data_IF_032392977874
#
_entry.id   IF_032392977874
#
_cell.length_a   1.000
_cell.length_b   1.000
_cell.length_c   1.000
_cell.angle_alpha   90.00
_cell.angle_beta   90.00
_cell.angle_gamma   90.00
#
_symmetry.space_group_name_H-M   'P 1'
#
loop_
_entity.id
_entity.type
_entity.pdbx_description
1 polymer ?
#
# COMPACT_ATOMS: atom_id res chain seq x y z
N UNK A 1 -16.04 -4.70 2.88
CA UNK A 1 -16.55 -6.08 3.26
C UNK A 1 -17.25 -5.71 5.19
N UNK A 2 -17.65 -6.69 5.14
CA UNK A 2 -19.09 -6.88 6.73
C UNK A 2 -20.14 -6.19 6.49
N UNK A 3 -21.09 -6.83 6.75
CA UNK A 3 -22.33 -6.56 6.53
C UNK A 3 -22.65 -6.58 8.17
N UNK A 4 -23.21 -6.07 9.35
CA UNK A 4 -23.36 -5.94 10.29
C UNK A 4 -23.18 -5.08 11.57
N UNK A 5 -22.93 -5.32 12.52
CA UNK A 5 -22.34 -4.42 13.88
C UNK A 5 -20.61 -4.22 13.38
N UNK A 6 -20.47 -2.93 14.23
CA UNK A 6 -18.77 -2.60 13.77
C UNK A 6 -18.46 -2.88 15.24
N UNK A 7 -17.62 -3.46 15.22
CA UNK A 7 -16.76 -3.70 16.67
C UNK A 7 -15.78 -3.26 17.31
N UNK A 8 -14.85 -2.15 16.02
CA UNK A 8 -13.56 -1.32 15.89
C UNK A 8 -13.75 -0.22 14.95
N UNK A 9 -13.06 0.44 15.90
CA UNK A 9 -12.81 2.22 15.51
C UNK A 9 -10.97 1.74 14.87
N UNK A 10 -10.93 2.63 13.12
CA UNK A 10 -9.82 2.81 12.59
C UNK A 10 -9.21 3.89 13.19
N UNK A 11 -7.74 4.01 13.45
CA UNK A 11 -7.30 5.14 13.41
C UNK A 11 -6.51 5.88 12.59
N UNK A 12 -6.16 4.98 11.67
CA UNK A 12 -5.32 5.77 10.23
C UNK A 12 -5.65 4.44 9.54
N UNK A 13 -5.66 4.50 7.77
CA UNK A 13 -5.61 3.83 6.79
C UNK A 13 -3.93 3.16 6.14
N UNK A 14 -3.75 2.03 5.75
CA UNK A 14 -2.82 1.92 5.00
C UNK A 14 -3.12 1.78 3.71
N UNK A 15 -2.41 1.62 2.09
CA UNK A 15 -2.42 0.94 1.26
C UNK A 15 -1.04 0.94 0.47
N UNK A 16 -1.29 0.11 -0.30
CA UNK A 16 0.02 -0.72 -1.08
C UNK A 16 0.09 0.19 -2.26
N UNK A 17 1.57 0.24 -2.19
CA UNK A 17 2.24 1.82 -3.47
C UNK A 17 3.46 0.66 -4.18
N UNK A 18 3.80 1.18 -5.20
CA UNK A 18 4.90 1.01 -5.69
C UNK A 18 6.04 2.33 -5.43
N UNK A 19 7.08 2.29 -3.82
CA UNK A 19 8.00 3.38 -4.25
C UNK A 19 8.99 3.24 -5.10
N UNK A 20 9.79 4.24 -5.57
CA UNK A 20 10.56 4.67 -6.35
C UNK A 20 11.52 5.96 -6.38
N UNK A 21 12.84 5.17 -6.56
CA UNK A 21 13.71 6.42 -6.89
C UNK A 21 14.03 7.18 -8.44
N UNK A 22 13.26 8.60 -7.84
CA UNK A 22 13.26 9.35 -9.09
C UNK A 22 14.29 9.17 -10.01
N UNK A 23 15.17 9.50 -9.01
CA UNK A 23 17.10 9.80 -9.67
C UNK A 23 17.36 8.62 -10.65
N UNK A 24 17.40 7.48 -10.09
CA UNK A 24 17.44 5.84 -11.29
C UNK A 24 16.48 5.94 -12.26
N UNK A 25 14.82 6.38 -12.16
CA UNK A 25 13.85 6.47 -13.52
C UNK A 25 14.83 7.70 -14.21
N UNK A 26 14.90 9.03 -13.58
CA UNK A 26 15.07 9.94 -14.24
C UNK A 26 16.39 9.79 -15.52
N UNK A 27 18.27 8.82 -14.83
CA UNK A 27 18.84 8.57 -15.32
C UNK A 27 18.84 7.29 -16.68
N UNK A 28 17.81 6.60 -16.64
CA UNK A 28 17.40 5.77 -17.43
C UNK A 28 15.98 5.87 -18.32
N UNK A 29 15.93 7.52 -18.32
CA UNK A 29 14.56 8.24 -19.21
C UNK A 29 13.50 7.59 -19.00
N UNK A 30 13.28 6.71 -17.44
CA UNK A 30 11.72 5.93 -17.09
C UNK A 30 10.47 7.05 -16.96
N UNK A 31 9.27 6.86 -17.59
CA UNK A 31 8.55 7.64 -17.10
C UNK A 31 7.74 6.62 -16.13
N UNK A 32 6.78 7.33 -15.10
CA UNK A 32 6.06 6.65 -14.05
C UNK A 32 5.07 5.92 -15.12
N UNK A 33 4.96 4.03 -14.71
CA UNK A 33 4.41 3.52 -15.89
C UNK A 33 2.88 3.25 -15.27
N UNK A 34 2.11 3.43 -16.32
CA UNK A 34 0.72 3.13 -16.45
C UNK A 34 -0.01 1.94 -16.42
N UNK A 35 1.04 0.91 -17.17
CA UNK A 35 0.58 -0.69 -17.36
C UNK A 35 1.47 -1.47 -16.77
N UNK A 36 0.96 -2.85 -16.28
CA UNK A 36 2.28 -3.85 -16.03
C UNK A 36 3.13 -4.41 -16.65
N UNK A 37 2.62 -3.96 -18.24
CA UNK A 37 3.86 -4.05 -19.39
C UNK A 37 5.12 -2.70 -19.30
N UNK A 38 4.58 -1.50 -18.84
CA UNK A 38 5.49 -0.06 -19.04
C UNK A 38 6.24 -0.37 -17.65
N UNK A 39 5.84 -0.71 -16.61
CA UNK A 39 6.80 -1.56 -15.58
C UNK A 39 7.30 -2.79 -15.94
N UNK A 40 7.44 -3.62 -16.64
CA UNK A 40 8.17 -4.75 -16.96
C UNK A 40 9.55 -3.91 -18.06
N UNK A 41 9.05 -2.89 -19.04
CA UNK A 41 10.14 -2.19 -19.67
C UNK A 41 11.07 -1.28 -18.29
N UNK A 42 10.33 -0.88 -17.68
CA UNK A 42 11.20 -0.13 -16.63
C UNK A 42 12.01 -0.93 -16.35
N UNK A 43 11.95 -1.96 -15.73
CA UNK A 43 12.92 -3.22 -15.13
C UNK A 43 13.66 -3.62 -15.69
N UNK A 44 12.91 -4.25 -17.34
CA UNK A 44 14.23 -4.10 -18.23
C UNK A 44 15.64 -3.76 -18.35
N UNK A 45 15.44 -1.98 -18.52
CA UNK A 45 16.12 -1.09 -18.37
C UNK A 45 17.46 -1.27 -17.38
N UNK A 46 16.34 -1.44 -15.93
CA UNK A 46 17.41 -1.65 -14.98
C UNK A 46 18.37 -3.23 -14.93
N UNK A 47 17.35 -4.00 -15.31
CA UNK A 47 18.40 -5.25 -15.36
C UNK A 47 19.10 -5.54 -16.53
N UNK A 48 19.31 -4.90 -17.46
CA UNK A 48 20.05 -4.31 -19.13
C UNK A 48 21.61 -3.98 -18.15
N UNK A 49 21.14 -3.17 -17.40
CA UNK A 49 22.55 -2.61 -16.83
C UNK A 49 23.01 -2.83 -15.48
N UNK A 50 22.88 -4.43 -15.27
CA UNK A 50 22.74 -5.49 -14.53
C UNK A 50 22.19 -5.28 -12.40
N UNK A 51 21.18 -3.66 -12.87
CA UNK A 51 20.71 -3.72 -11.76
C UNK A 51 19.39 -4.40 -11.25
N UNK A 52 19.12 -5.75 -10.33
CA UNK A 52 17.72 -5.99 -9.74
C UNK A 52 16.99 -4.98 -9.29
N UNK A 53 15.67 -4.49 -10.16
CA UNK A 53 14.97 -3.42 -9.96
C UNK A 53 14.10 -4.20 -8.91
N UNK A 54 13.47 -4.89 -8.46
CA UNK A 54 12.78 -4.82 -7.42
C UNK A 54 13.79 -5.33 -5.49
N UNK A 55 13.26 -4.42 -4.64
CA UNK A 55 13.20 -4.77 -3.33
C UNK A 55 12.64 -5.45 -3.49
N UNK A 56 12.54 -6.84 -2.75
CA UNK A 56 11.63 -7.67 -2.35
C UNK A 56 11.69 -9.21 -1.51
N UNK A 57 11.43 -8.47 -0.01
CA UNK A 57 11.26 -9.49 0.65
C UNK A 57 10.29 -10.32 1.08
N UNK A 58 10.44 -11.39 0.39
CA UNK A 58 9.21 -12.33 0.32
C UNK A 58 8.99 -13.51 1.01
N UNK A 59 10.02 -13.35 2.17
CA UNK A 59 9.80 -13.61 3.58
C UNK A 59 8.31 -13.51 4.33
N UNK A 60 8.09 -12.12 4.35
CA UNK A 60 6.97 -11.84 4.73
C UNK A 60 6.07 -11.05 3.51
N UNK A 61 5.41 -10.22 4.21
CA UNK A 61 3.99 -9.55 3.64
C UNK A 61 4.48 -8.82 2.25
N UNK A 62 5.96 -8.30 1.52
CA UNK A 62 6.01 -7.87 0.34
C UNK A 62 5.59 -8.75 -0.94
N UNK A 63 5.95 -9.95 -0.72
CA UNK A 63 5.83 -11.39 -1.55
C UNK A 63 4.53 -11.02 -1.74
N UNK A 64 3.56 -11.49 -0.78
CA UNK A 64 2.15 -11.58 -0.86
C UNK A 64 1.48 -10.46 -1.21
N UNK A 65 1.82 -8.78 -1.29
CA UNK A 65 1.35 -7.67 -1.82
C UNK A 65 1.79 -7.88 -3.52
N UNK A 66 2.80 -8.18 -3.73
CA UNK A 66 3.36 -8.01 -4.94
C UNK A 66 2.29 -9.19 -5.74
N UNK A 67 2.45 -10.26 -5.23
CA UNK A 67 1.44 -11.20 -5.50
C UNK A 67 -0.12 -11.24 -6.04
N UNK A 68 -0.65 -10.22 -5.06
CA UNK A 68 -2.39 -10.13 -5.10
C UNK A 68 -1.94 -8.94 -6.05
N UNK A 69 -1.47 -7.97 -6.14
CA UNK A 69 -1.40 -6.37 -7.25
C UNK A 69 -1.20 -7.68 -8.48
N UNK A 70 -0.70 -8.15 -8.53
CA UNK A 70 -0.47 -8.92 -10.20
C UNK A 70 -1.67 -9.86 -10.38
N UNK A 71 -2.41 -10.17 -9.41
CA UNK A 71 -3.76 -11.21 -9.28
C UNK A 71 -5.09 -9.69 -9.81
N UNK A 72 -4.66 -8.72 -8.82
CA UNK A 72 -5.83 -7.29 -9.07
C UNK A 72 -5.49 -6.90 -10.64
N UNK A 73 -4.47 -6.85 -10.77
CA UNK A 73 -4.39 -6.33 -12.37
C UNK A 73 -4.96 -7.20 -13.89
N UNK A 74 -5.51 -8.89 -12.79
CA UNK A 74 -5.85 -9.30 -13.98
C UNK A 74 -7.42 -9.65 -13.50
N UNK A 75 -8.11 -8.61 -12.50
CA UNK A 75 -8.74 -9.00 -12.03
C UNK A 75 -10.15 -7.96 -12.71
N UNK A 76 -11.45 -8.55 -12.95
CA UNK A 76 -12.11 -7.33 -13.11
C UNK A 76 -13.14 -7.27 -11.49
N UNK A 77 -13.67 -6.57 -11.48
CA UNK A 77 -14.47 -6.15 -9.80
C UNK A 77 -15.85 -7.81 -9.85
N UNK A 78 -16.35 -8.17 -10.54
CA UNK A 78 -16.79 -9.23 -10.60
C UNK A 78 -15.82 -10.51 -9.63
N UNK A 79 -14.92 -10.80 -10.49
CA UNK A 79 -13.66 -11.98 -10.07
C UNK A 79 -13.11 -11.47 -8.65
N UNK A 80 -13.04 -9.93 -8.40
CA UNK A 80 -12.55 -9.75 -7.25
C UNK A 80 -13.65 -10.09 -5.65
N UNK A 81 -14.99 -9.44 -6.31
CA UNK A 81 -16.30 -9.99 -5.56
C UNK A 81 -16.02 -11.52 -5.00
N UNK A 82 -15.80 -12.03 -5.96
CA UNK A 82 -15.99 -13.39 -5.38
C UNK A 82 -15.08 -13.64 -4.90
N UNK A 83 -13.72 -13.38 -4.97
CA UNK A 83 -13.00 -13.99 -3.96
C UNK A 83 -12.91 -13.32 -2.75
N UNK A 84 -12.69 -11.63 -2.72
CA UNK A 84 -12.91 -10.86 -1.61
C UNK A 84 -13.83 -10.94 -0.73
N UNK A 85 -15.35 -10.78 -1.47
CA UNK A 85 -16.93 -10.71 -0.34
C UNK A 85 -17.45 -12.02 -0.67
N UNK A 86 -16.89 -13.37 -1.17
CA UNK A 86 -17.49 -14.27 -1.17
C UNK A 86 -18.79 -14.55 -1.86
N UNK A 87 -18.57 -13.39 -2.88
CA UNK A 87 -20.11 -12.96 -3.76
C UNK A 87 -20.11 -14.02 -5.09
N UNK A 88 -20.18 -15.54 -4.83
CA UNK A 88 -19.96 -16.47 -5.95
C UNK A 88 -18.98 -17.21 -5.75
N UNK A 89 -18.73 -17.98 -6.82
CA UNK A 89 -17.49 -19.12 -7.16
C UNK A 89 -16.05 -18.11 -7.37
N UNK A 90 -15.12 -18.38 -6.88
CA UNK A 90 -13.87 -17.75 -7.15
C UNK A 90 -13.66 -18.14 -8.56
N UNK A 91 -13.05 -17.21 -9.51
CA UNK A 91 -12.11 -17.72 -10.56
C UNK A 91 -10.61 -17.14 -10.50
N UNK A 92 -9.81 -18.28 -10.28
CA UNK A 92 -8.91 -18.41 -10.42
C UNK A 92 -7.43 -18.16 -11.11
N UNK A 93 -7.77 -17.81 -12.26
CA UNK A 93 -7.28 -17.19 -13.44
C UNK A 93 -6.83 -16.36 -13.11
N UNK A 94 -7.02 -14.87 -12.36
CA UNK A 94 -5.73 -14.15 -12.37
C UNK A 94 -5.06 -14.39 -11.59
N UNK A 95 -4.64 -15.13 -10.36
CA UNK A 95 -4.27 -15.89 -9.55
C UNK A 95 -2.95 -16.97 -10.01
N UNK A 96 -3.40 -17.53 -10.68
CA UNK A 96 -2.35 -18.37 -11.47
C UNK A 96 -1.98 -17.77 -13.31
N UNK A 97 -1.95 -16.60 -13.34
CA UNK A 97 -1.28 -15.61 -14.14
C UNK A 97 -0.25 -14.62 -13.07
N UNK A 98 -0.73 -14.26 -11.83
CA UNK A 98 -0.20 -13.68 -10.97
C UNK A 98 1.45 -14.60 -11.01
N UNK A 99 1.10 -15.76 -10.10
CA UNK A 99 2.34 -16.86 -9.87
C UNK A 99 3.07 -17.04 -11.04
N UNK A 100 2.81 -17.15 -12.44
CA UNK A 100 3.38 -17.09 -13.30
C UNK A 100 4.53 -15.35 -14.28
N UNK A 101 3.40 -14.57 -13.80
CA UNK A 101 4.58 -13.36 -13.57
C UNK A 101 5.45 -12.79 -12.90
N UNK A 102 5.40 -13.88 -11.75
CA UNK A 102 6.62 -13.76 -10.19
C UNK A 102 7.30 -14.50 -10.70
N UNK A 103 6.66 -15.76 -11.32
CA UNK A 103 8.03 -16.53 -11.90
C UNK A 103 8.85 -16.22 -12.72
N UNK A 104 8.20 -15.43 -13.74
CA UNK A 104 8.85 -14.79 -14.86
C UNK A 104 10.06 -13.90 -14.68
N UNK A 105 9.34 -12.79 -13.42
CA UNK A 105 10.41 -11.26 -13.48
C UNK A 105 11.21 -12.12 -12.21
N UNK A 106 11.53 -13.32 -11.61
CA UNK A 106 12.25 -13.82 -10.98
C UNK A 106 13.27 -14.23 -12.13
N UNK A 107 12.68 -14.99 -13.28
CA UNK A 107 13.68 -15.79 -14.36
C UNK A 107 14.64 -14.91 -15.27
N UNK A 108 14.04 -13.23 -15.23
CA UNK A 108 14.42 -11.79 -15.70
C UNK A 108 15.27 -11.51 -15.08
N UNK A 109 15.42 -11.83 -13.55
CA UNK A 109 16.39 -11.04 -12.64
C UNK A 109 15.38 -9.86 -12.37
N UNK A 110 14.58 -9.73 -12.34
CA UNK A 110 13.77 -8.42 -11.90
C UNK A 110 13.32 -8.47 -10.03
N UNK A 111 13.53 -9.82 -10.04
CA UNK A 111 13.10 -10.79 -8.50
C UNK A 111 14.82 -11.05 -8.20
N UNK A 112 14.89 -10.97 -6.63
CA UNK A 112 16.22 -11.75 -6.51
C UNK A 112 15.97 -13.43 -6.20
N UNK A 113 16.25 -14.38 -6.49
CA UNK A 113 16.51 -15.20 -6.13
C UNK A 113 16.15 -15.75 -4.62
N UNK A 114 17.00 -14.90 -4.12
CA UNK A 114 17.41 -15.35 -2.53
C UNK A 114 15.96 -14.75 -2.08
N UNK A 115 15.07 -13.96 -2.78
CA UNK A 115 13.56 -13.15 -1.59
C UNK A 115 13.18 -14.09 -0.82
N UNK A 116 12.92 -15.07 -1.08
CA UNK A 116 12.19 -15.65 -0.30
C UNK A 116 13.23 -15.62 1.50
N UNK A 117 14.29 -15.54 1.49
CA UNK A 117 15.09 -15.37 2.73
C UNK A 117 15.21 -14.13 3.37
N UNK A 118 14.72 -13.46 2.18
CA UNK A 118 14.88 -11.85 2.80
C UNK A 118 13.52 -11.28 3.67
N UNK A 119 13.89 -10.26 4.67
CA UNK A 119 12.83 -9.92 5.47
C UNK A 119 12.10 -8.88 5.13
N UNK A 120 11.08 -8.45 5.17
CA UNK A 120 10.40 -6.94 4.70
C UNK A 120 11.26 -6.00 5.00
N UNK A 121 12.25 -5.71 6.39
CA UNK A 121 12.64 -4.62 6.85
C UNK A 121 14.04 -4.72 5.92
N UNK A 122 14.55 -6.08 6.00
CA UNK A 122 15.96 -5.89 4.83
C UNK A 122 15.43 -5.18 3.45
N UNK A 123 14.70 -5.59 2.43
CA UNK A 123 14.48 -5.00 1.76
C UNK A 123 13.83 -3.57 1.76
N UNK A 124 13.11 -3.10 2.64
CA UNK A 124 12.58 -1.63 2.90
C UNK A 124 14.10 -1.01 2.95
N UNK A 125 14.94 -1.53 3.97
CA UNK A 125 16.26 -0.43 4.29
C UNK A 125 17.53 -0.69 2.93
N UNK A 126 17.04 -2.05 2.05
CA UNK A 126 17.56 -1.84 1.07
C UNK A 126 17.42 -0.63 0.08
N UNK A 127 16.21 -0.06 -0.06
CA UNK A 127 15.42 0.58 -0.92
C UNK A 127 15.93 2.32 -0.34
N UNK A 128 15.94 2.25 1.28
CA UNK A 128 16.69 3.48 1.84
C UNK A 128 17.81 3.45 1.32
N UNK A 129 19.28 2.82 1.50
CA UNK A 129 20.07 2.60 1.07
C UNK A 129 20.06 2.96 -0.69
N UNK A 130 19.05 2.74 -1.13
CA UNK A 130 19.18 3.32 -2.65
C UNK A 130 19.94 2.28 -3.51
N UNK A 131 19.71 1.37 -3.29
CA UNK A 131 20.57 -0.19 -3.86
C UNK A 131 19.61 -1.19 -4.61
N UNK A 132 18.19 -0.67 -4.63
CA UNK A 132 17.11 -0.92 -5.12
C UNK A 132 16.35 0.32 -6.45
N UNK A 133 15.83 0.09 -7.11
CA UNK A 133 14.85 1.40 -7.95
C UNK A 133 13.46 1.12 -7.75
N UNK A 134 13.19 0.27 -7.02
CA UNK A 134 11.63 -0.04 -6.80
C UNK A 134 11.05 -0.99 -5.85
N UNK A 135 10.59 -0.28 -4.66
CA UNK A 135 9.93 -1.07 -3.97
C UNK A 135 8.32 -1.07 -3.37
N UNK A 136 7.84 -2.36 -4.27
CA UNK A 136 6.44 -2.38 -4.10
C UNK A 136 6.31 -3.20 -2.36
N UNK A 137 5.17 -1.91 -1.64
CA UNK A 137 4.86 -1.80 -0.36
C UNK A 137 3.82 -0.61 0.26
N UNK A 138 3.77 -0.97 1.31
CA UNK A 138 2.52 -0.04 2.38
C UNK A 138 3.10 1.42 2.32
N UNK A 139 2.09 2.24 2.87
CA UNK A 139 2.13 3.28 2.96
C UNK A 139 3.37 3.46 4.51
N UNK A 140 2.99 2.51 5.15
CA UNK A 140 3.73 2.43 6.82
C UNK A 140 5.25 2.86 6.69
N UNK A 141 5.87 2.99 5.55
CA UNK A 141 7.35 2.99 4.94
C UNK A 141 6.99 4.55 5.02
N UNK A 142 6.34 5.55 4.72
CA UNK A 142 6.33 6.50 3.90
C UNK A 142 7.45 7.89 4.96
N UNK A 143 7.13 7.67 6.53
CA UNK A 143 7.56 8.03 7.38
C UNK A 143 9.29 8.20 7.37
N UNK A 144 9.44 6.45 7.58
CA UNK A 144 10.98 6.48 7.60
C UNK A 144 11.81 7.02 6.49
N UNK A 145 10.98 6.59 5.12
CA UNK A 145 11.79 7.00 3.73
C UNK A 145 12.10 9.12 3.98
N UNK A 146 11.06 9.32 4.09
CA UNK A 146 11.15 10.88 4.70
C UNK A 146 12.21 11.49 5.48
N UNK A 147 12.26 10.35 7.08
CA UNK A 147 13.82 10.52 7.84
C UNK A 147 15.24 9.89 7.21
N UNK A 148 15.00 8.92 6.67
CA UNK A 148 16.25 8.46 6.47
C UNK A 148 16.55 8.35 5.42
N UNK A 149 15.94 8.52 4.11
CA UNK A 149 16.14 9.02 2.44
C UNK A 149 16.73 10.31 2.69
N UNK A 150 18.35 10.64 2.37
CA UNK A 150 18.78 12.15 2.29
C UNK A 150 19.76 12.05 0.77
N UNK A 151 20.08 10.41 0.05
CA UNK A 151 20.95 10.49 -1.33
C UNK A 151 20.48 10.77 -2.15
N UNK A 152 18.81 10.49 -2.29
CA UNK A 152 17.73 10.75 -3.28
C UNK A 152 16.77 10.98 -3.14
N UNK A 153 15.81 11.10 -4.28
CA UNK A 153 14.38 12.15 -4.38
C UNK A 153 13.91 10.94 -4.72
N UNK A 154 12.78 10.51 -4.20
CA UNK A 154 11.85 9.05 -4.00
C UNK A 154 10.38 9.74 -4.19
N UNK A 155 9.47 9.17 -5.10
CA UNK A 155 7.92 9.38 -4.96
C UNK A 155 7.62 7.91 -5.37
N UNK A 156 6.13 7.97 -5.16
CA UNK A 156 5.19 6.68 -5.09
C UNK A 156 4.40 6.96 -6.83
N UNK A 157 3.76 5.72 -7.15
CA UNK A 157 2.87 5.63 -7.61
C UNK A 157 2.18 4.43 -7.37
N UNK A 158 0.38 4.23 -7.99
CA UNK A 158 -0.04 2.92 -7.69
C UNK A 158 0.49 1.61 -8.33
N UNK A 159 -0.29 0.44 -8.15
CA UNK A 159 0.42 -0.34 -8.66
C UNK A 159 -0.62 -0.09 -10.23
N UNK A 160 0.21 -0.43 -11.50
CA UNK A 160 -0.58 0.12 -12.51
C UNK A 160 -1.26 -1.47 -13.27
N UNK A 161 -1.95 -0.67 -13.90
CA UNK A 161 -3.16 -2.10 -14.60
C UNK A 161 -4.11 -2.53 -14.07
N UNK A 162 -4.42 -1.67 -13.02
CA UNK A 162 -5.65 -1.72 -12.43
C UNK A 162 -6.34 -0.79 -11.94
N UNK A 163 -7.77 -0.36 -11.45
CA UNK A 163 -8.11 0.58 -10.74
C UNK A 163 -8.47 -0.31 -9.34
N UNK A 164 -8.58 -1.40 -8.90
CA UNK A 164 -8.53 -2.07 -7.64
C UNK A 164 -7.33 -2.48 -6.94
N UNK A 165 -6.85 -1.41 -5.41
CA UNK A 165 -5.90 -1.49 -4.89
C UNK A 165 -5.84 -1.66 -3.92
N UNK A 166 -4.84 -2.36 -2.75
CA UNK A 166 -4.99 -2.77 -1.51
C UNK A 166 -5.21 -2.11 -0.59
N UNK A 167 -5.89 -2.29 0.49
CA UNK A 167 -5.65 -1.00 1.44
C UNK A 167 -6.57 -1.57 2.49
N UNK A 168 -6.07 -1.00 4.04
CA UNK A 168 -6.62 -1.32 5.06
C UNK A 168 -7.45 -0.09 5.86
N UNK A 169 -8.51 -0.30 6.62
CA UNK A 169 -8.21 0.83 8.24
C UNK A 169 -7.02 0.53 9.15
N UNK A 170 -6.06 -0.18 8.49
CA UNK A 170 -4.59 -0.10 9.73
C UNK A 170 -5.42 -1.26 10.61
N UNK A 171 -4.39 -0.80 12.16
CA UNK A 171 -4.82 -1.76 13.07
C UNK A 171 -6.44 -1.17 14.11
N UNK A 172 -7.16 -1.93 14.40
CA UNK A 172 -8.70 -1.71 15.04
C UNK A 172 -8.53 -1.54 16.44
N UNK A 173 -9.13 -0.07 17.14
CA UNK A 173 -9.10 -0.35 18.80
C UNK A 173 -10.35 -1.39 18.98
N UNK A 174 -10.28 -2.07 19.53
CA UNK A 174 -11.43 -2.81 20.35
C UNK A 174 -11.46 -2.95 21.72
N UNK A 175 -12.48 -2.19 22.08
CA UNK A 175 -13.12 -2.12 23.86
C UNK A 175 -13.68 -4.17 23.88
N UNK A 176 -13.07 -4.97 24.61
CA UNK A 176 -13.65 -6.02 24.84
C UNK A 176 -14.85 -6.09 25.97
N UNK A 177 -16.08 -6.93 25.79
CA UNK A 177 -17.08 -6.28 26.53
C UNK A 177 -16.61 -6.45 27.54
N UNK A 178 -16.04 -7.27 28.19
CA UNK A 178 -15.30 -7.29 29.46
C UNK A 178 -14.77 -6.69 30.51
N UNK A 179 -14.26 -5.45 29.67
CA UNK A 179 -13.28 -4.58 30.35
C UNK A 179 -13.62 -3.99 31.67
N UNK A 180 -13.31 -3.69 32.49
CA UNK A 180 -13.43 -2.90 33.80
C UNK A 180 -13.51 -1.99 33.67
N UNK A 181 -12.39 -1.30 32.50
CA UNK A 181 -12.76 -0.06 32.74
C UNK A 181 -12.91 1.01 31.53
N UNK A 182 -14.51 0.74 30.51
CA UNK A 182 -14.64 1.36 29.36
C UNK A 182 -14.52 2.71 29.12
N UNK A 183 -15.33 3.49 29.94
CA UNK A 183 -15.25 4.71 29.54
C UNK A 183 -13.61 5.44 29.42
N UNK A 184 -12.67 4.68 30.12
CA UNK A 184 -11.14 5.24 29.44
C UNK A 184 -11.00 4.97 28.89
N UNK A 185 -11.18 3.49 27.57
CA UNK A 185 -10.61 3.31 26.96
C UNK A 185 -11.34 4.07 26.05
N UNK A 186 -12.37 4.44 26.02
CA UNK A 186 -13.52 5.48 24.96
C UNK A 186 -12.70 7.01 25.18
N UNK A 187 -12.56 7.47 26.37
CA UNK A 187 -11.60 8.56 26.44
C UNK A 187 -10.30 8.30 25.62
N UNK A 188 -9.61 6.98 25.69
CA UNK A 188 -8.22 7.10 24.83
C UNK A 188 -8.36 7.29 23.13
N UNK A 189 -9.76 6.21 23.19
CA UNK A 189 -9.97 6.33 21.11
C UNK A 189 -10.11 7.97 21.42
N UNK A 190 -11.19 8.49 21.75
CA UNK A 190 -11.59 10.09 21.47
C UNK A 190 -10.23 11.14 21.23
N UNK A 191 -9.27 10.89 21.87
CA UNK A 191 -7.29 11.85 22.21
C UNK A 191 -7.33 11.21 20.71
N UNK A 192 -7.18 9.91 20.14
CA UNK A 192 -6.48 9.07 19.09
C UNK A 192 -7.36 9.94 17.63
N UNK A 193 -8.28 10.17 17.93
CA UNK A 193 -8.99 10.59 16.56
C UNK A 193 -8.97 11.76 16.75
N UNK A 194 -9.05 12.52 17.79
CA UNK A 194 -8.62 14.43 17.34
C UNK A 194 -8.65 14.83 16.43
N UNK A 195 -8.36 16.06 15.99
CA UNK A 195 -7.85 16.86 15.27
C UNK A 195 -6.46 17.11 15.31
N UNK A 196 -5.77 16.89 16.32
CA UNK A 196 -4.49 17.36 16.01
C UNK A 196 -3.51 16.00 16.26
N UNK A 197 -3.99 15.30 16.88
CA UNK A 197 -3.78 13.94 17.13
C UNK A 197 -3.67 13.43 15.41
N UNK A 198 -4.81 13.72 14.42
CA UNK A 198 -4.75 12.95 13.15
C UNK A 198 -4.36 14.27 12.43
N UNK A 199 -3.87 15.10 12.69
CA UNK A 199 -2.99 15.71 11.45
C UNK A 199 -1.96 15.87 12.11
N UNK A 200 -1.29 15.29 13.26
CA UNK A 200 -0.01 15.11 13.43
C UNK A 200 0.20 13.76 12.84
N UNK A 201 -0.97 12.56 12.79
CA UNK A 201 0.04 11.15 11.93
C UNK A 201 0.02 11.47 10.66
N UNK A 202 -0.80 12.61 9.76
CA UNK A 202 -0.72 12.90 8.53
C UNK A 202 0.88 13.71 7.94
N UNK A 203 1.39 14.49 9.26
CA UNK A 203 1.83 15.10 8.87
C UNK A 203 3.84 14.30 9.13
N UNK A 204 3.36 13.39 10.01
CA UNK A 204 4.46 12.20 9.86
C UNK A 204 4.70 11.44 9.04
N UNK A 205 3.23 11.26 7.93
CA UNK A 205 3.41 10.79 6.71
C UNK A 205 2.83 9.13 6.70
N UNK A 206 1.79 8.85 7.82
CA UNK A 206 0.84 7.89 8.17
C UNK A 206 -0.22 8.53 7.18
N UNK A 207 -1.02 7.21 7.20
CA UNK A 207 -2.87 7.91 6.69
C UNK A 207 -3.94 7.72 7.47
N UNK A 208 -4.09 9.47 7.90
CA UNK A 208 -5.34 9.42 8.64
C UNK A 208 -6.43 9.27 8.30
N UNK A 209 -7.69 9.17 8.83
CA UNK A 209 -8.65 8.22 8.44
C UNK A 209 -9.96 9.56 8.76
N UNK A 210 -9.69 10.79 9.82
CA UNK A 210 -10.39 12.16 9.74
C UNK A 210 -9.61 13.41 10.17
N UNK A 211 -8.39 13.80 8.95
CA UNK A 211 -7.74 14.87 9.39
C UNK A 211 -8.22 15.59 8.23
N UNK A 212 -8.03 16.97 8.88
CA UNK A 212 -8.29 18.22 7.56
C UNK A 212 -7.32 17.96 6.65
N UNK A 213 -7.21 17.66 4.98
CA UNK A 213 -6.44 17.47 4.49
C UNK A 213 -5.86 19.35 4.32
N UNK A 214 -6.31 20.05 4.59
CA UNK A 214 -5.81 21.18 4.73
C UNK A 214 -4.68 21.59 6.12
N UNK A 215 -4.55 20.72 6.63
CA UNK A 215 -3.87 20.47 7.89
C UNK A 215 -2.43 19.91 7.21
N UNK A 216 -2.51 19.04 6.57
CA UNK A 216 -1.52 18.32 6.08
C UNK A 216 -0.59 19.19 5.42
N UNK A 217 0.99 19.35 5.65
CA UNK A 217 1.74 20.66 5.48
C UNK A 217 3.09 20.20 4.91
N UNK A 218 3.47 18.92 5.53
CA UNK A 218 4.46 18.42 5.12
C UNK A 218 4.17 17.37 3.78
N UNK A 219 5.57 17.10 3.30
CA UNK A 219 5.98 16.80 1.60
C UNK A 219 5.23 15.18 1.85
N UNK A 220 5.79 14.41 2.58
CA UNK A 220 5.31 12.98 2.83
C UNK A 220 4.07 12.81 3.19
N UNK A 221 3.15 14.07 4.33
CA UNK A 221 1.97 13.62 3.90
C UNK A 221 1.04 13.85 2.70
N UNK A 222 1.34 15.00 2.13
CA UNK A 222 0.52 15.19 0.81
C UNK A 222 1.16 14.35 -0.38
N UNK A 223 1.99 13.47 0.24
CA UNK A 223 2.56 12.78 -0.60
C UNK A 223 1.52 11.33 -0.77
N UNK A 224 1.16 10.95 0.67
CA UNK A 224 -0.17 9.49 1.00
C UNK A 224 -1.32 10.16 1.33
N UNK A 225 -1.62 11.13 2.20
CA UNK A 225 -2.90 11.46 2.04
C UNK A 225 -4.44 11.70 1.12
N UNK A 226 -3.59 12.32 0.51
CA UNK A 226 -4.90 12.83 -1.04
C UNK A 226 -4.87 11.51 -1.65
N UNK A 227 -3.88 10.97 -1.86
CA UNK A 227 -4.34 9.78 -2.58
C UNK A 227 -5.45 8.65 -2.03
N UNK A 228 -4.44 8.45 -0.41
CA UNK A 228 -5.90 7.54 0.19
C UNK A 228 -6.97 7.93 -0.11
N UNK A 229 -7.38 9.26 0.73
CA UNK A 229 -8.60 9.85 -0.03
C UNK A 229 -9.56 9.95 -1.40
N UNK A 230 -8.28 10.02 -2.13
CA UNK A 230 -8.81 9.49 -3.48
C UNK A 230 -9.35 8.40 -3.78
N UNK A 231 -8.70 7.05 -3.16
CA UNK A 231 -8.90 5.94 -2.96
C UNK A 231 -10.17 5.57 -2.28
N UNK A 232 -10.54 6.34 -1.54
CA UNK A 232 -11.48 5.71 -0.53
C UNK A 232 -12.69 6.15 -1.63
N UNK A 233 -12.85 7.44 -1.72
CA UNK A 233 -13.89 8.14 -2.57
C UNK A 233 -14.11 7.54 -4.05
N UNK A 234 -13.74 6.44 -4.42
CA UNK A 234 -13.36 6.15 -6.06
C UNK A 234 -14.52 4.69 -5.87
N UNK A 235 -15.60 5.25 -6.94
CA UNK A 235 -16.46 4.83 -7.48
C UNK A 235 -16.27 3.53 -8.07
N UNK A 236 -15.49 2.91 -8.51
CA UNK A 236 -15.31 2.49 -9.68
C UNK A 236 -13.86 0.83 -8.95
N UNK A 237 -13.51 1.28 -8.35
CA UNK A 237 -12.30 0.19 -7.63
C UNK A 237 -11.77 0.66 -6.57
N UNK A 238 -11.88 1.68 -5.36
CA UNK A 238 -11.19 2.22 -4.87
C UNK A 238 -10.70 1.68 -3.47
N UNK A 239 -9.94 2.28 -2.55
CA UNK A 239 -9.51 1.44 -1.44
C UNK A 239 -10.11 0.24 -0.80
N UNK A 240 -9.53 -0.85 -0.95
CA UNK A 240 -10.32 -1.85 -0.87
C UNK A 240 -10.62 -2.44 0.64
N UNK A 241 -10.90 -1.26 1.37
CA UNK A 241 -11.38 -1.17 2.77
C UNK A 241 -12.97 -0.75 2.87
N UNK A 242 -13.37 -0.83 4.12
CA UNK A 242 -14.86 -0.69 4.30
C UNK A 242 -15.00 0.82 4.09
N UNK A 243 -15.80 1.42 3.68
CA UNK A 243 -16.46 2.52 4.07
C UNK A 243 -16.84 3.33 4.71
N UNK A 244 -16.30 4.04 5.50
CA UNK A 244 -16.82 4.73 7.13
C UNK A 244 -17.75 5.22 6.47
N UNK A 245 -18.83 5.01 6.42
CA UNK A 245 -20.66 5.69 6.57
C UNK A 245 -20.23 6.76 7.65
N UNK A 246 -20.20 7.70 7.54
CA UNK A 246 -20.26 9.39 8.03
C UNK A 246 -21.51 8.99 9.23
N UNK A 247 -21.20 9.90 10.11
CA UNK A 247 -22.06 9.75 11.58
C UNK A 247 -23.74 10.27 10.67
N UNK A 248 -24.24 9.42 10.70
CA UNK A 248 -25.79 9.36 11.04
C UNK A 248 -25.81 9.60 12.03
N UNK A 249 -26.68 10.76 12.18
CA UNK A 249 -26.90 11.00 13.58
C UNK A 249 -28.39 10.24 13.79
N UNK A 250 -28.35 9.39 14.79
CA UNK A 250 -29.79 8.68 15.37
C UNK A 250 -30.22 9.60 16.59
#
# INVERSE_FOLDING_TARGET
MGSGQRYGLTNYGEYVSVWYNKDLFAQQNIQVPSSVQELEQAMDKFAGVGITPLALGSQDYPGTHLLYELALANMDKDSWSAYQQFEGDVDWTAWEKAAQTVQDWTARGYISKDSTGIAAQDAGNAFVAGQYPIFVSGTWWAGSFADEIKDFEFDQFLFPGTDLHPGSGGNLWVVPEKAKNKELAYDFMEITMSPEIQNLLGNEGAVPVAADEAAITSPIGKLTTPRFNELLNSKDGGLLVPRLAGRGTQ
#
